data_IF_673283535029
#
_entry.id   IF_673283535029
#
_cell.length_a   1.000
_cell.length_b   1.000
_cell.length_c   1.000
_cell.angle_alpha   90.00
_cell.angle_beta   90.00
_cell.angle_gamma   90.00
#
_symmetry.space_group_name_H-M   'P 1'
#
loop_
_entity.id
_entity.type
_entity.pdbx_description
1 polymer ?
#
# COMPACT_ATOMS: atom_id res chain seq x y z
N UNK A 1 -51.15 73.09 4.50
CA UNK A 1 -50.14 72.24 5.03
C UNK A 1 -48.97 72.47 4.95
N UNK A 2 -47.45 72.46 5.13
CA UNK A 2 -46.18 73.09 4.37
C UNK A 2 -45.16 72.00 4.38
N UNK A 3 -44.51 71.73 4.13
CA UNK A 3 -42.74 71.30 4.48
C UNK A 3 -42.75 70.07 4.50
N UNK A 4 -41.46 69.12 4.00
CA UNK A 4 -40.42 69.30 3.37
C UNK A 4 -39.25 68.60 4.49
N UNK A 5 -37.99 68.55 3.67
CA UNK A 5 -37.16 67.23 4.02
C UNK A 5 -36.82 66.03 4.87
N UNK A 6 -35.99 65.06 4.67
CA UNK A 6 -34.53 65.32 4.03
C UNK A 6 -34.05 64.08 3.81
N UNK A 7 -33.20 63.79 3.07
CA UNK A 7 -31.85 62.84 2.94
C UNK A 7 -31.12 62.24 4.54
N UNK A 8 -29.91 61.87 4.24
CA UNK A 8 -29.52 60.20 3.99
C UNK A 8 -28.80 59.87 4.32
N UNK A 9 -28.43 58.59 3.82
CA UNK A 9 -27.39 58.09 4.29
C UNK A 9 -27.03 56.88 5.81
N UNK A 10 -27.02 55.47 5.67
CA UNK A 10 -25.40 55.12 5.71
C UNK A 10 -25.04 53.46 5.83
N UNK A 11 -23.89 53.62 4.92
CA UNK A 11 -22.93 52.47 5.44
C UNK A 11 -23.35 50.74 5.07
N UNK A 12 -23.08 50.33 4.25
CA UNK A 12 -21.67 49.15 3.82
C UNK A 12 -21.65 48.50 4.67
N UNK A 13 -22.21 47.17 4.72
CA UNK A 13 -21.58 46.21 5.62
C UNK A 13 -21.10 44.74 4.46
N UNK A 14 -20.16 44.88 5.01
CA UNK A 14 -18.84 44.10 4.63
C UNK A 14 -18.76 42.80 3.54
N UNK A 15 -17.88 43.32 2.78
CA UNK A 15 -17.16 41.92 2.28
C UNK A 15 -16.73 40.99 3.22
N UNK A 16 -16.92 39.39 3.33
CA UNK A 16 -16.14 38.33 4.04
C UNK A 16 -15.76 37.59 2.94
N UNK A 17 -14.31 37.72 3.62
CA UNK A 17 -13.47 36.75 2.37
C UNK A 17 -12.88 35.95 2.52
N UNK A 18 -13.07 35.53 1.13
CA UNK A 18 -12.81 33.85 0.57
C UNK A 18 -11.73 33.35 1.42
N UNK A 19 -11.53 32.11 2.22
CA UNK A 19 -10.82 32.00 2.87
C UNK A 19 -11.06 30.35 2.52
N UNK A 20 -10.75 29.78 1.62
CA UNK A 20 -10.59 28.27 1.42
C UNK A 20 -9.34 28.35 2.32
N UNK A 21 -9.07 27.83 3.36
CA UNK A 21 -8.11 27.01 4.37
C UNK A 21 -8.08 25.95 3.24
N UNK A 22 -6.77 25.87 2.16
CA UNK A 22 -6.30 24.57 1.94
C UNK A 22 -5.48 24.53 2.52
N UNK A 23 -5.62 23.36 4.09
CA UNK A 23 -4.68 22.78 4.79
C UNK A 23 -3.83 22.07 3.62
N UNK A 24 -2.84 22.12 3.68
CA UNK A 24 -2.00 21.00 2.80
C UNK A 24 -2.14 19.89 3.49
N UNK A 25 -2.62 19.02 2.88
CA UNK A 25 -2.56 17.61 3.23
C UNK A 25 -1.16 16.85 3.96
N UNK A 26 -0.90 16.93 5.00
CA UNK A 26 0.37 16.51 5.70
C UNK A 26 0.26 15.24 5.09
N UNK A 27 1.41 15.21 3.83
CA UNK A 27 1.97 13.69 3.52
C UNK A 27 2.74 13.46 4.94
N UNK A 28 2.05 12.51 5.92
CA UNK A 28 3.08 12.03 7.03
C UNK A 28 4.05 11.59 6.22
N UNK A 29 5.55 11.80 5.82
CA UNK A 29 7.01 10.73 5.53
C UNK A 29 6.67 10.07 6.66
N UNK A 30 6.83 8.91 6.03
CA UNK A 30 6.63 7.61 6.81
C UNK A 30 8.40 7.73 7.45
N UNK A 31 8.82 8.73 8.45
CA UNK A 31 9.77 8.99 8.82
C UNK A 31 10.34 7.97 9.66
N UNK A 32 9.88 6.54 9.64
CA UNK A 32 10.13 5.20 9.88
C UNK A 32 10.65 4.59 9.20
N UNK A 33 11.69 4.02 8.20
CA UNK A 33 12.05 3.18 7.63
C UNK A 33 11.30 1.58 7.82
N UNK A 34 11.69 1.22 8.98
CA UNK A 34 11.00 0.36 9.50
C UNK A 34 9.45 -0.26 9.10
N UNK A 35 8.64 0.91 9.13
CA UNK A 35 7.32 0.79 9.20
C UNK A 35 7.07 0.78 7.45
N UNK A 36 8.00 1.63 6.79
CA UNK A 36 7.77 1.41 5.31
C UNK A 36 8.12 0.16 5.01
N UNK A 37 9.54 -0.22 5.35
CA UNK A 37 9.88 -1.96 4.78
C UNK A 37 8.63 -2.86 5.10
N UNK A 38 7.61 -2.96 6.38
CA UNK A 38 6.86 -3.53 6.67
C UNK A 38 5.76 -3.16 5.43
N UNK A 39 5.34 -2.29 5.21
CA UNK A 39 4.16 -2.17 4.08
C UNK A 39 4.57 -2.85 2.65
N UNK A 40 5.82 -2.46 2.73
CA UNK A 40 6.61 -3.35 0.78
C UNK A 40 6.71 -4.41 1.28
N UNK A 41 6.86 -5.11 1.81
CA UNK A 41 7.35 -6.65 2.68
C UNK A 41 5.73 -7.13 2.32
N UNK A 42 5.03 -6.79 3.01
CA UNK A 42 3.57 -7.36 3.12
C UNK A 42 2.62 -6.75 1.57
N UNK A 43 3.19 -6.20 0.96
CA UNK A 43 2.63 -6.03 -0.72
C UNK A 43 2.88 -7.20 -1.39
N UNK A 44 4.34 -7.92 -1.58
CA UNK A 44 4.43 -9.15 -1.97
C UNK A 44 3.19 -10.42 -1.51
N UNK A 45 3.32 -10.71 0.12
CA UNK A 45 2.35 -11.36 0.70
C UNK A 45 1.22 -10.72 -0.16
N UNK A 46 0.20 -9.64 0.40
CA UNK A 46 -0.94 -9.42 -0.22
C UNK A 46 -1.33 -10.02 -1.81
N UNK A 47 0.06 -9.51 -2.72
CA UNK A 47 -0.46 -10.26 -3.98
C UNK A 47 -0.40 -12.20 -3.91
N UNK A 48 0.48 -12.63 -3.39
CA UNK A 48 0.48 -14.42 -3.06
C UNK A 48 -1.01 -14.42 -2.53
N UNK A 49 -1.11 -13.88 -1.27
CA UNK A 49 -2.64 -14.19 -0.51
C UNK A 49 -4.09 -14.09 -1.45
N UNK A 50 -4.19 -12.80 -2.69
CA UNK A 50 -4.85 -12.77 -3.77
C UNK A 50 -4.96 -13.63 -4.71
N UNK A 51 -3.71 -14.06 -5.23
CA UNK A 51 -3.75 -15.01 -6.12
C UNK A 51 -4.48 -16.63 -5.47
N UNK A 52 -3.76 -17.16 -4.34
CA UNK A 52 -4.41 -17.83 -4.33
C UNK A 52 -5.32 -18.10 -3.51
N UNK A 53 -6.30 -17.14 -3.06
CA UNK A 53 -7.89 -16.86 -3.04
C UNK A 53 -8.37 -17.03 -5.04
N UNK A 54 -7.75 -16.66 -5.46
CA UNK A 54 -8.45 -16.92 -6.75
C UNK A 54 -8.07 -18.24 -7.38
N UNK A 55 -7.00 -18.69 -7.17
CA UNK A 55 -6.63 -20.13 -7.73
C UNK A 55 -7.87 -21.27 -6.70
N UNK A 56 -8.70 -20.81 -5.82
CA UNK A 56 -9.71 -21.59 -5.50
C UNK A 56 -11.06 -21.40 -5.89
N UNK A 57 -11.13 -20.05 -5.95
CA UNK A 57 -12.45 -19.57 -6.75
C UNK A 57 -12.65 -20.37 -8.32
N UNK A 58 -11.47 -19.61 -8.99
CA UNK A 58 -11.81 -19.73 -10.38
C UNK A 58 -10.23 -20.46 -11.02
N UNK A 59 -10.66 -22.20 -10.88
CA UNK A 59 -9.31 -22.88 -11.24
C UNK A 59 -8.60 -22.72 -12.41
N UNK A 60 -9.71 -22.36 -13.67
CA UNK A 60 -9.88 -22.07 -15.00
C UNK A 60 -8.93 -20.97 -15.27
N UNK A 61 -8.69 -20.32 -14.34
CA UNK A 61 -7.67 -19.03 -14.39
C UNK A 61 -6.16 -19.31 -13.88
N UNK A 62 -5.98 -20.15 -12.97
CA UNK A 62 -5.53 -20.25 -12.52
C UNK A 62 -4.04 -20.49 -12.72
N UNK A 63 -3.69 -20.60 -14.28
CA UNK A 63 -2.33 -20.61 -15.26
C UNK A 63 -2.17 -19.50 -15.84
N UNK A 64 -3.22 -18.75 -16.22
CA UNK A 64 -2.79 -17.05 -16.61
C UNK A 64 -2.50 -16.31 -15.37
N UNK A 65 -2.74 -16.13 -13.84
CA UNK A 65 -2.83 -15.96 -12.85
C UNK A 65 -1.47 -15.98 -12.70
N UNK A 66 -0.81 -17.23 -12.33
CA UNK A 66 0.22 -17.73 -11.82
C UNK A 66 1.61 -17.22 -13.12
N UNK A 67 1.19 -16.95 -14.47
CA UNK A 67 2.37 -16.55 -15.56
C UNK A 67 2.00 -14.93 -15.29
N UNK A 68 1.20 -14.42 -14.89
CA UNK A 68 0.87 -12.66 -14.83
C UNK A 68 1.71 -12.58 -13.59
N UNK A 69 1.58 -13.38 -12.08
CA UNK A 69 2.76 -13.18 -11.17
C UNK A 69 3.99 -13.65 -11.37
N UNK A 70 4.04 -14.37 -11.94
CA UNK A 70 5.91 -14.65 -12.37
C UNK A 70 5.82 -13.19 -13.15
N UNK A 71 5.77 -13.10 -13.98
CA UNK A 71 5.99 -11.28 -14.77
C UNK A 71 6.16 -10.50 -13.75
N UNK A 72 5.08 -10.47 -12.58
CA UNK A 72 5.33 -9.61 -12.13
C UNK A 72 6.82 -9.37 -11.19
N UNK A 73 7.11 -11.03 -10.78
CA UNK A 73 8.21 -11.20 -10.04
C UNK A 73 9.56 -10.63 -10.63
N UNK A 74 9.89 -11.38 -11.79
CA UNK A 74 10.65 -11.19 -12.91
C UNK A 74 11.06 -9.33 -13.00
N UNK A 75 9.73 -8.81 -12.86
CA UNK A 75 10.19 -7.23 -12.77
C UNK A 75 10.02 -6.52 -11.32
N UNK A 76 10.29 -7.01 -10.28
CA UNK A 76 10.34 -6.80 -9.07
C UNK A 76 11.64 -7.53 -8.59
N UNK A 77 12.17 -8.38 -8.86
CA UNK A 77 13.64 -8.93 -8.60
C UNK A 77 14.28 -8.27 -7.79
N UNK A 78 14.98 -7.22 -8.52
CA UNK A 78 15.85 -6.30 -7.37
C UNK A 78 15.23 -5.97 -6.33
N UNK A 79 14.12 -5.30 -6.22
CA UNK A 79 13.57 -4.67 -5.40
C UNK A 79 13.19 -5.44 -4.34
N UNK A 80 12.49 -6.85 -4.55
CA UNK A 80 12.40 -8.03 -3.44
C UNK A 80 13.29 -8.58 -2.77
N UNK A 81 14.59 -8.90 -3.31
CA UNK A 81 15.86 -8.85 -2.91
C UNK A 81 16.38 -7.91 -1.95
N UNK A 82 16.16 -6.94 -2.46
CA UNK A 82 16.79 -5.87 -1.62
C UNK A 82 15.70 -5.24 0.03
N UNK A 83 14.17 -5.73 -0.35
CA UNK A 83 13.32 -6.19 0.61
C UNK A 83 14.05 -6.71 1.56
N UNK A 84 14.08 -8.64 1.14
CA UNK A 84 14.36 -9.75 1.74
C UNK A 84 15.70 -9.19 2.97
N UNK A 85 16.70 -8.65 2.10
CA UNK A 85 18.23 -8.40 2.61
C UNK A 85 17.87 -7.75 4.02
N UNK A 86 16.99 -6.62 3.20
CA UNK A 86 16.63 -5.47 4.65
C UNK A 86 15.84 -6.47 5.74
N UNK A 87 15.24 -7.02 5.51
CA UNK A 87 14.62 -8.03 6.51
C UNK A 87 15.95 -8.81 7.36
N UNK A 88 16.49 -9.31 6.44
CA UNK A 88 17.60 -9.95 7.33
C UNK A 88 18.39 -9.83 8.14
N UNK A 89 18.54 -8.12 7.71
CA UNK A 89 19.70 -7.02 8.11
C UNK A 89 18.77 -7.10 10.09
N UNK A 90 17.83 -6.87 9.66
CA UNK A 90 16.96 -6.08 11.15
C UNK A 90 16.88 -7.42 12.16
N UNK A 91 16.19 -8.93 11.80
CA UNK A 91 16.44 -10.32 12.13
C UNK A 91 18.03 -10.25 12.81
N UNK A 92 18.87 -9.67 12.41
CA UNK A 92 20.34 -9.95 13.02
C UNK A 92 20.39 -8.88 13.86
N UNK A 93 19.97 -7.60 13.50
CA UNK A 93 20.50 -6.39 14.51
C UNK A 93 19.77 -7.18 16.34
N UNK A 94 18.69 -7.16 16.08
CA UNK A 94 17.61 -7.96 17.10
C UNK A 94 18.64 -9.31 17.78
N UNK A 95 19.24 -10.05 17.21
CA UNK A 95 19.87 -10.72 17.42
C UNK A 95 21.15 -10.82 18.28
N UNK A 96 21.79 -11.72 19.71
CA UNK A 96 22.99 -11.76 20.11
C UNK A 96 23.67 -12.30 19.35
N UNK A 97 22.83 -13.80 18.91
CA UNK A 97 24.33 -15.14 18.70
C UNK A 97 23.45 -15.90 17.25
N UNK A 98 23.85 -16.89 17.12
CA UNK A 98 23.39 -17.83 15.69
C UNK A 98 22.39 -18.30 15.69
N UNK A 99 21.81 -18.78 17.47
CA UNK A 99 20.73 -19.41 18.00
C UNK A 99 19.71 -18.35 18.08
N UNK A 100 19.65 -17.30 18.54
CA UNK A 100 18.90 -16.40 18.60
C UNK A 100 18.51 -15.71 17.41
N UNK A 101 19.34 -15.82 16.54
CA UNK A 101 19.25 -15.41 15.12
C UNK A 101 18.27 -16.17 14.33
N UNK A 102 18.70 -17.63 14.28
CA UNK A 102 18.15 -18.75 13.66
C UNK A 102 16.58 -18.88 14.97
N UNK A 103 16.39 -18.53 16.15
CA UNK A 103 14.92 -18.73 16.33
C UNK A 103 13.61 -17.38 16.16
N UNK A 104 14.68 -16.17 15.64
CA UNK A 104 13.99 -15.24 15.39
C UNK A 104 13.22 -15.18 14.24
N UNK A 105 14.71 -15.46 13.08
CA UNK A 105 13.68 -15.55 11.61
C UNK A 105 12.66 -16.15 11.49
N UNK A 106 13.10 -17.75 12.30
CA UNK A 106 11.89 -18.82 12.00
C UNK A 106 10.24 -17.83 12.73
N UNK A 107 10.53 -17.03 13.87
CA UNK A 107 9.40 -16.47 14.55
C UNK A 107 8.89 -15.43 13.54
N UNK A 108 9.29 -14.85 12.78
CA UNK A 108 8.99 -13.82 12.01
C UNK A 108 8.23 -14.40 10.59
N UNK A 109 9.12 -15.31 10.26
CA UNK A 109 8.40 -16.48 9.12
C UNK A 109 7.02 -16.71 9.49
N UNK A 110 7.49 -17.61 10.55
CA UNK A 110 5.46 -17.78 11.26
C UNK A 110 4.41 -16.81 11.12
N UNK A 111 5.17 -15.48 11.66
CA UNK A 111 4.25 -14.17 11.57
C UNK A 111 3.58 -13.90 10.58
N UNK A 112 4.88 -13.97 9.38
CA UNK A 112 4.45 -13.53 7.61
C UNK A 112 3.58 -14.76 7.15
N UNK A 113 3.69 -16.01 7.16
CA UNK A 113 3.05 -17.09 7.17
C UNK A 113 1.46 -16.81 7.62
N UNK A 114 1.30 -16.54 9.00
CA UNK A 114 -0.17 -16.19 9.23
C UNK A 114 -0.70 -14.79 8.83
N UNK A 115 -0.07 -14.09 8.40
CA UNK A 115 -0.53 -12.42 8.11
C UNK A 115 -1.37 -12.94 6.52
N UNK A 116 -0.16 -13.92 6.18
CA UNK A 116 -0.67 -14.14 4.48
C UNK A 116 -2.01 -14.89 4.35
N UNK A 117 -2.24 -15.93 5.32
CA UNK A 117 -2.86 -16.70 5.49
C UNK A 117 -4.59 -16.03 5.99
N UNK A 118 -4.36 -14.98 7.29
CA UNK A 118 -5.21 -14.10 7.12
C UNK A 118 -6.26 -13.23 5.79
N UNK A 119 -4.58 -12.63 5.25
CA UNK A 119 -5.09 -12.14 4.38
C UNK A 119 -5.73 -12.64 3.01
N UNK A 120 -5.53 -14.28 2.88
CA UNK A 120 -5.91 -14.57 1.65
C UNK A 120 -7.50 -15.09 2.54
N UNK A 121 -7.71 -15.25 3.54
CA UNK A 121 -9.41 -15.86 4.44
C UNK A 121 -10.25 -14.49 4.77
N UNK A 122 -9.26 -13.37 4.82
CA UNK A 122 -10.18 -11.95 4.41
C UNK A 122 -10.76 -11.67 2.58
N UNK A 123 -9.57 -12.00 1.70
CA UNK A 123 -10.04 -12.18 0.40
C UNK A 123 -11.32 -13.51 -0.07
N UNK A 124 -11.36 -14.49 0.67
CA UNK A 124 -12.69 -15.51 0.93
C UNK A 124 -13.77 -15.38 0.95
N UNK A 125 -13.49 -14.18 2.26
CA UNK A 125 -15.27 -13.75 2.90
C UNK A 125 -15.86 -12.85 2.36
N UNK A 126 -15.08 -11.97 1.27
CA UNK A 126 -15.84 -10.87 0.32
C UNK A 126 -17.34 -11.71 -0.35
N UNK A 127 -18.02 -11.09 -0.51
CA UNK A 127 -18.96 -11.62 -1.88
C UNK A 127 -18.52 -12.26 -2.84
N UNK A 128 -18.97 -13.17 -3.16
CA UNK A 128 -18.49 -14.55 -4.29
C UNK A 128 -18.35 -13.55 -5.45
N UNK A 129 -19.70 -12.53 -5.99
CA UNK A 129 -19.43 -11.87 -7.17
C UNK A 129 -18.49 -10.77 -7.58
N UNK A 130 -17.94 -10.16 -5.91
CA UNK A 130 -16.73 -9.35 -6.17
C UNK A 130 -15.86 -10.30 -6.24
N UNK A 131 -15.36 -11.12 -5.61
CA UNK A 131 -14.19 -11.70 -5.85
C UNK A 131 -13.96 -12.48 -6.72
N UNK A 132 -15.22 -12.63 -7.17
CA UNK A 132 -15.18 -13.27 -9.19
C UNK A 132 -14.91 -12.51 -10.47
N UNK A 133 -15.06 -11.15 -9.71
CA UNK A 133 -15.06 -10.09 -10.54
C UNK A 133 -13.39 -9.42 -10.61
N UNK A 134 -12.75 -9.45 -9.06
CA UNK A 134 -11.28 -9.20 -9.04
C UNK A 134 -10.53 -9.76 -9.15
N UNK A 135 -10.53 -11.51 -9.03
CA UNK A 135 -10.24 -12.03 -9.61
C UNK A 135 -9.66 -12.51 -11.00
N UNK A 136 -10.79 -12.32 -11.84
CA UNK A 136 -10.62 -12.11 -13.75
C UNK A 136 -9.84 -10.41 -13.56
N UNK A 137 -9.52 -9.81 -13.29
CA UNK A 137 -9.25 -8.97 -13.91
C UNK A 137 -7.48 -8.48 -12.92
N UNK A 138 -7.08 -9.18 -11.86
CA UNK A 138 -6.37 -9.61 -11.44
C UNK A 138 -5.02 -9.84 -12.43
N UNK A 139 -4.88 -11.11 -13.52
CA UNK A 139 -3.69 -11.02 -14.13
C UNK A 139 -3.43 -9.55 -15.06
N UNK A 140 -4.59 -8.94 -15.35
CA UNK A 140 -4.43 -7.39 -15.65
C UNK A 140 -3.60 -6.32 -14.81
N UNK A 141 -4.40 -6.40 -13.48
CA UNK A 141 -3.64 -5.40 -12.71
C UNK A 141 -2.30 -5.52 -12.16
N UNK A 142 -1.33 -6.99 -12.23
CA UNK A 142 -0.41 -7.67 -12.23
C UNK A 142 0.94 -7.25 -12.81
N UNK A 143 0.20 -6.72 -14.19
CA UNK A 143 0.49 -5.84 -15.44
C UNK A 143 1.00 -4.43 -15.74
N UNK A 144 -0.34 -3.88 -14.90
CA UNK A 144 -0.63 -2.58 -14.71
C UNK A 144 0.65 -1.96 -13.97
N UNK A 145 0.72 -0.79 -13.88
CA UNK A 145 1.24 0.65 -13.18
C UNK A 145 0.96 0.53 -11.78
N UNK A 146 -0.55 -0.15 -11.78
CA UNK A 146 -1.23 -0.11 -10.49
C UNK A 146 -0.44 -0.65 -9.39
N UNK A 147 0.52 -2.02 -10.12
CA UNK A 147 0.98 -2.97 -9.18
C UNK A 147 2.30 -3.30 -9.10
N UNK A 148 2.67 -1.76 -9.99
CA UNK A 148 4.43 -1.40 -9.53
C UNK A 148 4.67 -1.15 -7.84
N UNK A 149 5.41 -1.62 -7.10
CA UNK A 149 5.65 -1.15 -5.55
C UNK A 149 6.34 0.48 -5.92
N UNK A 150 6.86 1.01 -6.37
CA UNK A 150 7.61 2.30 -6.50
C UNK A 150 6.63 3.42 -7.08
N UNK A 151 5.63 2.96 -7.73
CA UNK A 151 4.43 3.76 -8.35
C UNK A 151 3.03 3.55 -7.18
N UNK A 152 2.97 2.61 -6.49
CA UNK A 152 1.81 2.33 -5.41
C UNK A 152 1.93 3.19 -4.12
N UNK A 153 3.25 2.56 -3.89
CA UNK A 153 4.12 3.33 -2.36
C UNK A 153 5.26 4.13 -2.40
N UNK A 154 4.90 5.05 -3.32
CA UNK A 154 5.83 6.15 -3.60
C UNK A 154 6.64 6.62 -2.32
N UNK A 155 5.68 6.92 -0.98
CA UNK A 155 6.31 7.65 0.57
C UNK A 155 7.66 6.23 0.94
N UNK A 156 6.74 4.95 0.90
CA UNK A 156 6.97 4.02 1.57
C UNK A 156 8.62 4.04 0.65
N UNK A 157 8.92 3.42 -0.87
CA UNK A 157 9.39 3.49 -1.51
C UNK A 157 10.86 4.56 -1.33
N UNK A 158 10.52 5.42 -1.31
CA UNK A 158 11.67 7.00 -1.17
C UNK A 158 11.59 6.89 0.49
N UNK A 159 11.36 6.34 1.27
CA UNK A 159 12.00 5.67 2.94
C UNK A 159 12.94 5.03 2.77
N UNK A 160 12.94 4.00 1.71
CA UNK A 160 13.89 3.08 1.67
C UNK A 160 15.46 3.28 0.39
N UNK A 161 14.94 3.71 -0.32
CA UNK A 161 15.56 3.78 -1.34
C UNK A 161 15.83 5.00 -1.89
N UNK A 162 15.33 6.23 -1.23
CA UNK A 162 15.47 7.37 -1.65
C UNK A 162 15.05 8.06 -3.22
N UNK A 163 15.66 8.26 -3.62
CA UNK A 163 15.41 9.13 -5.23
C UNK A 163 15.99 8.37 -6.24
N UNK A 164 16.52 7.13 -6.27
CA UNK A 164 16.85 5.80 -6.88
C UNK A 164 15.99 4.58 -6.67
N UNK A 165 16.09 3.70 -7.45
CA UNK A 165 15.43 2.27 -7.70
C UNK A 165 16.72 1.83 -7.58
N UNK A 166 16.26 0.50 -6.57
CA UNK A 166 17.92 -0.31 -6.38
C UNK A 166 18.67 -1.05 -7.89
#
# INVERSE_FOLDING_TARGET
MHRASCLPSLLALFATFAGALAMPAARAQSEDPMASLAVLYNERHRLVAFKDACSRVLPKLRRETQAAYEEWLDRHEDVLENLEARFLVMVKKVSRNQKEYNENYRKYRAVIEQERQAQKDAFLAMPKEDLVKECREYPAYLKSENSDMPNRYPEEFAALYGRRKP
#
